data_IF_819003139129
#
_entry.id   IF_819003139129
#
_cell.length_a   1.000
_cell.length_b   1.000
_cell.length_c   1.000
_cell.angle_alpha   90.00
_cell.angle_beta   90.00
_cell.angle_gamma   90.00
#
_symmetry.space_group_name_H-M   'P 1'
#
loop_
_entity.id
_entity.type
_entity.pdbx_description
1 polymer ?
#
# COMPACT_ATOMS: atom_id res chain seq x y z
N UNK A 1 -5.65 -0.24 -0.55
CA UNK A 1 -4.75 -1.01 -1.31
C UNK A 1 -5.71 -2.05 -0.89
N UNK A 2 -6.53 -2.81 0.20
CA UNK A 2 -6.96 -4.05 -0.22
C UNK A 2 -8.36 -3.68 -1.17
N UNK A 3 -9.28 -2.47 -0.88
CA UNK A 3 -10.73 -2.50 -1.26
C UNK A 3 -10.24 -2.28 -3.16
N UNK A 4 -9.21 -1.22 -3.60
CA UNK A 4 -9.25 -0.83 -4.88
C UNK A 4 -8.23 -2.09 -6.00
N UNK A 5 -7.14 -2.63 -5.11
CA UNK A 5 -6.27 -3.20 -5.84
C UNK A 5 -6.54 -4.74 -5.29
N UNK A 6 -7.86 -5.47 -4.86
CA UNK A 6 -7.74 -6.33 -4.00
C UNK A 6 -6.40 -6.64 -3.12
N UNK A 7 -5.31 -5.97 -2.85
CA UNK A 7 -4.32 -6.50 -1.87
C UNK A 7 -4.38 -7.53 -1.03
N UNK A 8 -3.56 -7.99 -0.63
CA UNK A 8 -3.63 -8.87 0.69
C UNK A 8 -2.20 -8.49 1.49
N UNK A 9 -2.46 -8.65 2.65
CA UNK A 9 -1.84 -8.65 3.51
C UNK A 9 -1.00 -9.36 4.10
N UNK A 10 -0.05 -9.50 3.94
CA UNK A 10 1.54 -10.30 4.01
C UNK A 10 2.27 -10.28 6.04
N UNK A 11 2.52 -9.03 6.24
CA UNK A 11 2.50 -8.56 7.25
C UNK A 11 2.72 -7.27 7.80
N UNK A 12 2.21 -7.17 8.86
CA UNK A 12 2.33 -5.56 9.52
C UNK A 12 2.84 -5.72 11.08
N UNK A 13 3.96 -5.29 10.93
CA UNK A 13 4.91 -5.11 12.17
C UNK A 13 4.78 -3.48 12.64
N UNK A 14 4.51 -3.43 13.92
CA UNK A 14 4.04 -2.48 14.91
C UNK A 14 5.26 -1.94 15.10
N UNK A 15 5.24 -0.46 15.28
CA UNK A 15 6.29 -0.03 16.43
C UNK A 15 5.29 0.76 17.51
N UNK A 16 4.83 0.49 17.45
CA UNK A 16 3.62 0.99 18.77
C UNK A 16 1.95 1.05 18.53
N UNK A 17 1.04 1.39 19.30
CA UNK A 17 -0.11 1.23 18.85
C UNK A 17 -0.58 2.08 17.33
N UNK A 18 -1.28 1.68 16.76
CA UNK A 18 -1.59 2.57 15.52
C UNK A 18 0.03 3.23 14.33
N UNK A 19 0.91 2.48 14.87
CA UNK A 19 1.81 3.77 13.97
C UNK A 19 3.03 1.65 13.55
N UNK A 20 2.82 1.93 11.96
CA UNK A 20 3.43 0.70 11.04
C UNK A 20 5.20 1.01 10.91
N UNK A 21 5.55 0.01 11.66
CA UNK A 21 7.13 -0.58 11.13
C UNK A 21 7.58 -0.44 9.81
N UNK A 22 7.14 -1.61 9.84
CA UNK A 22 6.86 -2.35 8.51
C UNK A 22 5.89 -3.37 8.05
N UNK A 23 5.31 -2.67 6.45
CA UNK A 23 4.08 -3.87 6.28
C UNK A 23 4.32 -3.61 4.80
N UNK A 24 3.86 -5.09 4.72
CA UNK A 24 4.24 -5.60 3.09
C UNK A 24 2.54 -5.93 2.92
N UNK A 25 2.20 -5.28 1.42
CA UNK A 25 0.80 -5.46 0.92
C UNK A 25 1.00 -6.28 -0.55
N UNK A 26 0.74 -7.30 -1.02
CA UNK A 26 0.88 -8.54 -2.08
C UNK A 26 -0.56 -7.86 -2.89
N UNK A 27 0.11 -7.90 -4.07
CA UNK A 27 -1.02 -7.05 -5.35
C UNK A 27 -0.65 -8.19 -6.85
N UNK A 28 -1.30 -8.74 -6.63
CA UNK A 28 -1.25 -9.93 -7.63
C UNK A 28 0.41 -10.63 -7.74
N UNK A 29 1.63 -10.42 -7.93
CA UNK A 29 2.72 -11.20 -7.65
C UNK A 29 3.80 -10.17 -7.20
N UNK A 30 3.19 -8.86 -6.64
CA UNK A 30 4.25 -8.02 -6.67
C UNK A 30 3.69 -8.11 -4.50
N UNK A 31 4.94 -7.50 -4.34
CA UNK A 31 4.71 -6.91 -2.73
C UNK A 31 5.30 -5.77 -2.72
N UNK A 32 4.55 -4.68 -2.02
CA UNK A 32 4.97 -3.33 -1.71
C UNK A 32 5.14 -3.24 -0.57
N UNK A 33 5.83 -2.70 -0.08
CA UNK A 33 6.76 -2.15 1.37
C UNK A 33 6.38 -0.81 1.39
N UNK A 34 5.92 -0.33 3.18
CA UNK A 34 5.67 0.72 3.35
C UNK A 34 5.97 0.75 5.01
N UNK A 35 5.79 2.07 5.19
CA UNK A 35 6.12 1.93 6.90
C UNK A 35 5.72 3.50 6.86
N UNK A 36 5.46 4.09 8.75
CA UNK A 36 4.96 5.61 8.66
C UNK A 36 5.92 6.41 8.66
N UNK A 37 5.94 7.91 8.85
CA UNK A 37 7.09 8.36 8.71
C UNK A 37 7.81 8.58 10.13
N UNK A 38 8.71 9.25 10.44
CA UNK A 38 9.88 9.36 11.52
C UNK A 38 10.39 10.51 11.55
N UNK A 39 11.09 10.95 12.99
CA UNK A 39 11.47 12.22 12.65
C UNK A 39 12.47 12.54 11.98
N UNK A 40 13.41 11.38 11.97
CA UNK A 40 14.63 11.17 10.82
C UNK A 40 14.17 10.80 9.81
N UNK A 41 13.12 10.38 9.40
CA UNK A 41 12.59 9.91 8.02
C UNK A 41 11.18 10.50 7.44
N UNK A 42 10.86 11.40 6.28
CA UNK A 42 9.80 11.67 6.36
C UNK A 42 9.44 11.44 5.16
N UNK A 43 7.78 11.48 4.57
CA UNK A 43 7.36 11.18 3.43
C UNK A 43 8.09 11.27 2.11
N UNK A 44 8.14 10.31 1.44
CA UNK A 44 8.81 10.17 0.11
C UNK A 44 7.71 10.32 -1.04
N UNK A 45 7.23 11.07 -1.94
CA UNK A 45 6.55 10.44 -2.94
C UNK A 45 7.12 8.97 -3.41
N UNK A 46 6.28 7.96 -4.09
CA UNK A 46 6.62 6.81 -4.67
C UNK A 46 6.22 6.65 -5.97
N UNK A 47 6.94 6.50 -6.84
CA UNK A 47 6.67 6.05 -8.57
C UNK A 47 6.03 4.75 -8.23
N UNK A 48 4.88 4.71 -8.49
CA UNK A 48 4.02 3.24 -8.70
C UNK A 48 3.25 3.09 -9.79
N UNK A 49 3.54 2.20 -10.98
CA UNK A 49 2.61 1.05 -11.77
C UNK A 49 1.84 0.00 -11.58
N UNK A 50 0.77 0.06 -11.43
CA UNK A 50 0.05 -1.18 -10.93
C UNK A 50 -0.89 -1.38 -12.69
N UNK A 51 -0.18 -2.80 -12.71
CA UNK A 51 -1.22 -3.30 -14.23
C UNK A 51 -2.71 -3.81 -13.32
N UNK A 52 -4.00 -2.93 -14.19
CA UNK A 52 -5.23 -3.64 -13.66
C UNK A 52 -5.75 -3.91 -14.84
N UNK A 53 -6.81 -5.17 -14.72
CA UNK A 53 -7.85 -5.36 -15.87
C UNK A 53 -8.76 -4.74 -16.50
N UNK A 54 -9.19 -3.31 -15.86
CA UNK A 54 -10.33 -2.09 -16.21
C UNK A 54 -9.21 -0.96 -15.64
N UNK A 55 -8.77 -0.23 -16.15
CA UNK A 55 -8.66 1.37 -15.60
C UNK A 55 -9.84 2.39 -15.29
N UNK A 56 -10.51 2.32 -15.89
CA UNK A 56 -12.21 2.95 -15.72
C UNK A 56 -12.77 2.28 -14.19
N UNK A 57 -13.10 0.69 -14.06
CA UNK A 57 -13.70 0.20 -12.99
C UNK A 57 -12.64 0.83 -11.81
N UNK A 58 -11.56 0.06 -11.69
CA UNK A 58 -10.41 0.61 -10.40
C UNK A 58 -10.45 2.07 -10.47
N UNK A 59 -10.35 2.83 -11.29
CA UNK A 59 -10.79 4.56 -10.62
C UNK A 59 -11.56 4.79 -9.68
N UNK A 60 -12.82 4.35 -10.18
CA UNK A 60 -14.08 4.54 -9.71
C UNK A 60 -14.04 4.04 -8.43
N UNK A 61 -13.33 2.58 -7.98
CA UNK A 61 -13.60 1.98 -7.12
C UNK A 61 -12.58 2.73 -5.27
N UNK A 62 -11.47 3.82 -6.81
CA UNK A 62 -10.63 4.13 -5.95
C UNK A 62 -10.96 5.72 -5.24
N UNK A 63 -12.36 6.55 -6.16
CA UNK A 63 -13.24 7.94 -5.45
C UNK A 63 -14.29 7.25 -4.55
N UNK A 64 -14.27 6.17 -3.82
CA UNK A 64 -15.95 5.63 -3.25
C UNK A 64 -14.63 5.55 -2.18
#
# INVERSE_FOLDING_TARGET
>A
MKNVFGATEQAIIPRSEGVVMHGEMRIGDSVIMFADTTEEIGARPAGLFIYVESVDETYRKALS
#
